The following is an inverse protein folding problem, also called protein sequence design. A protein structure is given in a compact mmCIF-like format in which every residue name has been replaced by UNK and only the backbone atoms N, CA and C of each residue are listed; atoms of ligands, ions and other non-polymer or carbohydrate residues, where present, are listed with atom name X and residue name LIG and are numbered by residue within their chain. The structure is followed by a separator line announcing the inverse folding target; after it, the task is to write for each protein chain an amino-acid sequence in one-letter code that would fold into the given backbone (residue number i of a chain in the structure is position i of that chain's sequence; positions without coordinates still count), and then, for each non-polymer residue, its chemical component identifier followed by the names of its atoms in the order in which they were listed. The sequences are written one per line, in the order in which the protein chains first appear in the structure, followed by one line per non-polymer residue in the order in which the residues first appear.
data_IF_782964580945
#
_entry.id   IF_782964580945
#
_cell.length_a   1.000
_cell.length_b   1.000
_cell.length_c   1.000
_cell.angle_alpha   90.00
_cell.angle_beta   90.00
_cell.angle_gamma   90.00
#
_symmetry.space_group_name_H-M   'P 1'
#
loop_
_entity.id
_entity.type
_entity.pdbx_description
1 polymer ?
#
# COMPACT_ATOMS: atom_id res chain seq x y z
N UNK A 1 10.40 0.56 19.82
CA UNK A 1 10.66 0.18 18.32
C UNK A 1 9.46 -0.23 17.87
N UNK A 2 9.39 0.16 16.25
CA UNK A 2 8.69 0.17 15.65
C UNK A 2 8.76 -1.28 14.80
N UNK A 3 8.07 -2.32 15.19
CA UNK A 3 7.63 -3.50 13.66
C UNK A 3 7.11 -3.12 12.97
N UNK A 4 7.86 -2.90 11.71
CA UNK A 4 7.52 -2.47 10.40
C UNK A 4 7.24 -3.74 9.51
N UNK A 5 5.86 -3.93 9.18
CA UNK A 5 5.89 -5.57 8.12
C UNK A 5 4.48 -4.46 7.08
N UNK A 6 4.94 -4.21 5.73
CA UNK A 6 4.86 -3.81 4.55
C UNK A 6 5.97 -4.03 3.23
N UNK A 7 5.04 -3.61 1.94
CA UNK A 7 5.25 -4.00 1.28
C UNK A 7 5.45 -2.82 -0.48
N UNK A 8 6.18 -2.32 -1.18
CA UNK A 8 5.76 -1.85 -2.68
C UNK A 8 4.84 -2.61 -3.30
N UNK A 9 3.47 -1.65 -3.79
CA UNK A 9 2.59 -2.32 -4.63
C UNK A 9 2.76 -1.14 -6.03
N UNK A 10 3.41 -1.98 -7.35
CA UNK A 10 3.10 -1.14 -8.59
C UNK A 10 2.60 -1.44 -9.59
N UNK A 11 1.69 -0.94 -10.26
CA UNK A 11 0.99 -1.44 -11.18
C UNK A 11 0.63 -0.43 -12.30
N UNK A 12 0.15 -0.61 -13.35
CA UNK A 12 -0.23 0.65 -13.94
C UNK A 12 -1.69 1.17 -14.27
N UNK A 13 -2.11 2.47 -14.26
CA UNK A 13 -3.62 3.02 -13.71
C UNK A 13 -4.01 2.55 -14.57
N UNK A 14 -5.09 2.17 -14.56
CA UNK A 14 -6.63 2.05 -15.50
C UNK A 14 -7.88 2.62 -14.77
N UNK A 15 -8.07 2.12 -13.91
CA UNK A 15 -8.87 2.24 -12.79
C UNK A 15 -9.12 2.24 -11.22
N UNK A 16 -9.11 2.89 -10.63
CA UNK A 16 -9.32 3.01 -8.94
C UNK A 16 -9.74 1.84 -8.27
N UNK A 17 -10.89 1.07 -8.71
CA UNK A 17 -11.48 -0.09 -8.25
C UNK A 17 -9.90 -1.32 -8.32
N UNK A 18 -9.28 -1.58 -9.27
CA UNK A 18 -7.98 -2.41 -9.56
C UNK A 18 -6.99 -2.09 -8.49
N UNK A 19 -6.65 -1.41 -8.18
CA UNK A 19 -5.63 -0.79 -7.25
C UNK A 19 -6.25 -0.84 -5.93
N UNK A 20 -7.53 -0.63 -5.46
CA UNK A 20 -8.36 -1.05 -4.17
C UNK A 20 -8.11 -2.77 -3.81
N UNK A 21 -8.43 -3.62 -4.96
CA UNK A 21 -8.75 -4.80 -4.84
C UNK A 21 -7.41 -5.64 -4.81
N UNK A 22 -6.37 -4.70 -5.27
CA UNK A 22 -4.53 -5.57 -5.28
C UNK A 22 -4.37 -5.12 -3.72
N UNK A 23 -4.26 -3.71 -3.33
CA UNK A 23 -3.95 -3.18 -2.00
C UNK A 23 -5.16 -4.25 -1.05
N UNK A 24 -6.14 -4.38 -1.02
CA UNK A 24 -6.77 -5.40 -0.31
C UNK A 24 -6.08 -7.20 -0.41
N UNK A 25 -5.99 -7.72 -1.10
CA UNK A 25 -5.21 -8.84 -1.67
C UNK A 25 -4.07 -8.57 -1.39
N UNK A 26 -3.05 -8.26 -0.77
CA UNK A 26 -1.95 -7.69 0.27
C UNK A 26 -2.13 -8.26 1.43
N UNK A 27 -3.43 -8.49 2.08
CA UNK A 27 -3.61 -9.01 3.71
C UNK A 27 -3.27 -7.77 4.87
N UNK A 28 -2.46 -6.96 4.29
CA UNK A 28 -2.11 -6.20 5.54
C UNK A 28 -2.92 -5.29 6.46
N UNK A 29 -4.18 -5.50 5.70
CA UNK A 29 -5.24 -4.92 6.99
C UNK A 29 -5.94 -6.25 7.93
N UNK A 30 -5.13 -7.24 7.68
CA UNK A 30 -5.41 -8.47 8.55
C UNK A 30 -5.23 -8.96 9.79
N UNK A 31 -3.83 -7.96 9.63
CA UNK A 31 -3.05 -7.58 10.95
C UNK A 31 -4.03 -7.39 12.10
N UNK A 32 -4.20 -8.15 12.92
CA UNK A 32 -5.07 -7.88 14.36
C UNK A 32 -4.36 -8.11 15.62
N UNK A 33 -3.91 -7.28 15.74
CA UNK A 33 -2.82 -6.97 17.27
C UNK A 33 -2.85 -5.74 17.78
N UNK A 34 -2.85 -5.95 19.14
CA UNK A 34 -2.93 -4.23 20.20
C UNK A 34 -1.78 -3.43 19.65
N UNK A 35 -2.54 -2.25 19.30
CA UNK A 35 -1.24 -1.23 18.98
C UNK A 35 -0.76 -1.08 17.82
N UNK A 36 -1.60 -2.05 16.81
CA UNK A 36 -1.50 -1.57 15.04
C UNK A 36 -1.72 -0.74 14.98
N UNK A 37 -0.48 0.16 13.69
CA UNK A 37 -0.82 0.82 13.14
C UNK A 37 -0.95 1.06 11.82
N UNK A 38 -1.73 1.50 10.68
CA UNK A 38 -1.33 1.62 9.21
C UNK A 38 -0.98 2.35 8.66
N UNK A 39 -0.03 2.24 7.40
CA UNK A 39 0.43 3.36 6.88
C UNK A 39 0.57 3.18 5.35
N UNK A 40 -0.24 4.42 4.62
CA UNK A 40 -0.19 4.22 3.24
C UNK A 40 0.55 5.54 2.53
N UNK A 41 0.86 5.30 1.35
CA UNK A 41 1.65 6.48 1.06
C UNK A 41 1.27 6.00 -0.52
N UNK A 42 1.04 6.93 -1.43
CA UNK A 42 0.82 6.77 -3.21
C UNK A 42 1.98 7.81 -4.14
N UNK A 43 2.49 7.17 -4.88
CA UNK A 43 3.62 8.16 -5.81
C UNK A 43 2.44 7.82 -6.76
N UNK A 44 2.60 8.53 -8.17
CA UNK A 44 2.40 8.38 -9.46
C UNK A 44 3.50 9.38 -10.43
N UNK A 45 3.67 8.57 -11.27
CA UNK A 45 4.97 8.92 -12.04
C UNK A 45 4.11 8.81 -13.91
N UNK A 46 3.47 9.93 -14.50
CA UNK A 46 3.55 10.36 -15.65
C UNK A 46 4.79 9.72 -16.61
N UNK A 47 4.25 9.20 -17.93
CA UNK A 47 4.57 8.61 -18.96
C UNK A 47 3.66 9.76 -20.45
N UNK A 48 4.77 9.96 -21.54
CA UNK A 48 3.73 9.69 -22.43
C UNK A 48 2.51 8.94 -22.99
N UNK A 49 1.60 9.88 -24.18
CA UNK A 49 0.36 8.45 -24.09
C UNK A 49 -0.39 8.49 -23.21
N UNK A 50 -0.33 9.08 -21.84
CA UNK A 50 -1.56 8.54 -20.78
C UNK A 50 -1.16 7.74 -20.07
N UNK A 51 0.14 7.07 -20.41
CA UNK A 51 0.59 6.06 -19.41
C UNK A 51 0.50 6.24 -17.82
N UNK A 52 0.02 5.68 -16.55
CA UNK A 52 0.85 6.49 -15.81
C UNK A 52 1.12 5.03 -14.46
N UNK A 53 2.47 5.54 -14.22
CA UNK A 53 2.81 4.58 -13.21
C UNK A 53 2.46 4.56 -11.72
N UNK A 54 1.84 3.66 -11.32
CA UNK A 54 1.36 4.10 -9.63
C UNK A 54 2.16 3.32 -8.89
N UNK A 55 2.47 3.76 -7.73
CA UNK A 55 3.09 3.23 -6.41
C UNK A 55 2.55 3.50 -5.31
N UNK A 56 2.47 2.21 -4.81
CA UNK A 56 1.51 1.94 -3.50
C UNK A 56 2.32 1.51 -2.19
N UNK A 57 2.60 2.56 -1.28
CA UNK A 57 3.18 1.87 0.15
C UNK A 57 2.49 1.61 0.87
N UNK A 58 1.90 0.42 1.27
CA UNK A 58 0.99 -0.13 2.11
C UNK A 58 1.99 -0.72 3.81
N UNK A 59 1.53 -0.77 4.78
CA UNK A 59 2.45 -0.82 5.54
C UNK A 59 1.22 -1.23 7.05
N UNK A 60 2.17 -2.25 8.11
CA UNK A 60 1.74 -1.76 9.46
C UNK A 60 2.78 -1.60 9.96
N UNK A 61 2.44 -1.22 10.97
CA UNK A 61 3.53 -0.70 12.34
C UNK A 61 3.03 -1.33 13.48
N UNK A 62 3.65 -1.82 14.51
CA UNK A 62 3.68 -2.73 15.94
C UNK A 62 4.07 -1.66 16.58
N UNK A 63 3.53 -0.96 17.57
CA UNK A 63 4.67 -0.42 18.69
C UNK A 63 5.30 -1.25 19.52
N UNK A 64 6.14 -1.94 20.19
CA UNK A 64 6.89 -2.38 20.84
C UNK A 64 6.57 -1.52 22.10
N UNK A 65 6.64 -1.67 22.92
CA UNK A 65 6.55 -1.21 24.38
C UNK A 65 7.86 -1.58 25.18
#
# INVERSE_FOLDING_TARGET
DYRFSGFPLHMPYSEVKPLIDAVYSTGVHNIDVPNVEFALAVYIHPYPKNVLSVWIYVASLIRNR
#
